data_IF_952903616848
#
_entry.id   IF_952903616848
#
_cell.length_a   1.000
_cell.length_b   1.000
_cell.length_c   1.000
_cell.angle_alpha   90.00
_cell.angle_beta   90.00
_cell.angle_gamma   90.00
#
_symmetry.space_group_name_H-M   'P 1'
#
loop_
_entity.id
_entity.type
_entity.pdbx_description
1 polymer ?
#
# COMPACT_ATOMS: atom_id res chain seq x y z
N UNK A 1 54.64 -1.18 13.99
CA UNK A 1 53.97 -1.15 15.09
C UNK A 1 52.93 -0.07 14.84
N UNK A 2 51.70 0.39 13.89
CA UNK A 2 50.86 1.29 14.46
C UNK A 2 49.84 0.74 15.56
N UNK A 3 49.78 1.87 16.32
CA UNK A 3 48.85 1.79 17.72
C UNK A 3 47.47 1.58 17.51
N UNK A 4 47.02 1.09 18.99
CA UNK A 4 45.57 0.42 18.73
C UNK A 4 44.43 2.15 18.75
N UNK A 5 45.07 2.99 18.57
CA UNK A 5 44.65 4.42 18.09
C UNK A 5 44.37 4.91 16.58
N UNK A 6 45.67 4.16 15.74
CA UNK A 6 45.82 4.81 14.46
C UNK A 6 45.09 4.17 13.69
N UNK A 7 44.56 2.73 14.44
CA UNK A 7 43.83 1.69 13.73
C UNK A 7 42.35 2.21 13.90
N UNK A 8 41.61 2.87 14.85
CA UNK A 8 40.69 3.06 15.50
C UNK A 8 40.32 4.21 14.78
N UNK A 9 40.99 5.37 13.77
CA UNK A 9 41.35 6.38 13.35
C UNK A 9 40.79 5.98 12.00
N UNK A 10 41.62 5.05 11.37
CA UNK A 10 41.54 4.78 10.15
C UNK A 10 40.30 3.86 9.71
N UNK A 11 39.43 3.44 10.67
CA UNK A 11 38.15 2.79 10.71
C UNK A 11 37.11 3.64 10.81
N UNK A 12 37.24 5.13 11.29
CA UNK A 12 36.48 5.94 11.56
C UNK A 12 36.46 6.88 10.02
N UNK A 13 37.92 7.07 9.38
CA UNK A 13 37.99 7.65 8.52
C UNK A 13 37.27 6.72 7.08
N UNK A 14 36.88 5.39 7.12
CA UNK A 14 36.48 4.68 5.84
C UNK A 14 34.41 4.31 5.95
N UNK A 15 34.35 4.74 7.12
CA UNK A 15 33.18 4.98 7.35
C UNK A 15 32.33 6.89 6.65
N UNK A 16 33.35 7.37 6.34
CA UNK A 16 33.13 8.54 5.87
C UNK A 16 32.49 8.27 4.19
N UNK A 17 33.53 7.78 3.80
CA UNK A 17 33.42 7.49 2.25
C UNK A 17 32.92 6.12 2.22
N UNK A 18 31.93 6.02 1.30
CA UNK A 18 31.18 4.80 1.36
C UNK A 18 31.79 4.22 -0.06
N UNK A 19 32.64 3.21 0.33
CA UNK A 19 33.09 2.19 -0.31
C UNK A 19 33.20 0.62 0.06
N UNK A 20 31.70 0.16 -0.76
CA UNK A 20 31.93 -1.65 -0.13
C UNK A 20 32.85 -2.10 -0.60
N UNK A 21 33.80 -2.32 -0.23
CA UNK A 21 34.66 -3.45 -0.52
C UNK A 21 34.72 -4.58 0.78
N UNK A 22 34.39 -5.73 0.70
CA UNK A 22 34.33 -7.09 1.67
C UNK A 22 35.87 -7.60 1.57
N UNK A 23 36.79 -6.75 3.04
CA UNK A 23 37.98 -7.51 3.50
C UNK A 23 37.69 -8.41 4.74
N UNK A 24 37.87 -9.28 4.28
CA UNK A 24 37.93 -10.99 5.63
C UNK A 24 38.62 -10.54 6.41
N UNK A 25 38.45 -10.11 7.60
CA UNK A 25 39.46 -9.86 9.07
C UNK A 25 38.94 -11.12 9.49
N UNK A 26 40.75 -12.19 9.69
CA UNK A 26 40.67 -13.20 10.66
C UNK A 26 40.64 -13.02 12.05
N UNK A 27 39.80 -13.18 12.90
CA UNK A 27 39.56 -12.57 14.37
C UNK A 27 40.70 -13.88 14.93
N UNK A 28 41.34 -13.54 15.54
CA UNK A 28 42.48 -14.11 16.62
C UNK A 28 41.27 -14.00 17.86
N UNK A 29 41.79 -15.31 19.02
CA UNK A 29 41.00 -15.16 20.39
C UNK A 29 41.00 -13.95 21.50
N UNK A 30 41.60 -13.29 20.90
CA UNK A 30 41.79 -11.75 22.53
C UNK A 30 40.54 -11.01 22.31
N UNK A 31 38.92 -11.26 21.68
CA UNK A 31 37.90 -10.59 22.11
C UNK A 31 36.83 -11.08 23.46
N UNK A 32 37.93 -11.68 23.88
CA UNK A 32 36.85 -12.51 25.48
C UNK A 32 36.41 -11.21 26.29
N UNK A 33 37.41 -10.06 26.02
CA UNK A 33 37.35 -9.30 27.31
C UNK A 33 37.21 -7.95 27.07
N UNK A 34 36.77 -7.62 26.41
CA UNK A 34 36.28 -6.03 26.01
C UNK A 34 35.03 -5.95 25.91
N UNK A 35 34.28 -5.73 26.66
CA UNK A 35 32.80 -5.22 26.56
C UNK A 35 32.72 -3.75 25.45
N UNK A 36 32.49 -3.42 23.99
CA UNK A 36 32.28 -2.83 23.49
C UNK A 36 31.39 -1.53 23.84
N UNK A 37 32.25 -0.45 24.37
CA UNK A 37 31.39 0.71 25.18
C UNK A 37 30.50 1.82 23.97
N UNK A 38 29.40 0.87 23.57
CA UNK A 38 28.35 2.01 22.99
C UNK A 38 27.83 2.87 24.10
N UNK A 39 28.22 4.35 23.45
CA UNK A 39 27.50 5.51 23.96
C UNK A 39 25.84 5.75 23.68
N UNK A 40 24.91 5.22 24.30
CA UNK A 40 23.47 5.51 24.48
C UNK A 40 23.41 6.50 24.55
N UNK A 41 23.01 7.55 23.34
CA UNK A 41 23.06 9.56 23.59
C UNK A 41 21.95 9.56 22.50
N UNK A 42 21.12 8.90 22.01
CA UNK A 42 20.24 9.15 20.39
C UNK A 42 19.47 8.25 21.05
N UNK A 43 17.96 8.08 21.54
CA UNK A 43 16.85 7.53 21.43
C UNK A 43 16.56 5.71 21.92
N UNK A 44 16.03 5.84 23.06
CA UNK A 44 16.30 4.41 23.91
C UNK A 44 15.52 3.72 22.96
N UNK A 45 14.87 3.70 22.33
CA UNK A 45 13.52 2.88 21.54
C UNK A 45 14.02 2.10 20.13
N UNK A 46 14.74 2.48 19.73
CA UNK A 46 16.02 1.72 18.48
C UNK A 46 16.76 0.70 19.32
N UNK A 47 17.30 1.24 20.64
CA UNK A 47 18.48 0.25 20.99
C UNK A 47 18.06 -0.48 22.25
N UNK A 48 16.96 -0.57 22.49
CA UNK A 48 16.73 -1.70 23.04
C UNK A 48 16.59 -2.99 22.49
N UNK A 49 16.79 -3.22 21.25
CA UNK A 49 17.03 -4.75 20.30
C UNK A 49 17.65 -4.83 20.59
N UNK A 50 18.95 -3.97 20.84
CA UNK A 50 20.52 -4.45 20.35
C UNK A 50 20.86 -5.09 22.05
N UNK A 51 20.36 -4.10 23.17
CA UNK A 51 20.64 -4.67 24.73
C UNK A 51 20.43 -5.79 24.51
N UNK A 52 18.64 -6.11 24.43
CA UNK A 52 18.03 -7.55 24.02
C UNK A 52 19.02 -8.54 23.54
N UNK A 53 19.11 -8.07 22.20
CA UNK A 53 20.61 -9.61 21.67
C UNK A 53 21.71 -9.60 22.44
N UNK A 54 22.05 -8.81 23.40
CA UNK A 54 23.65 -8.79 23.87
C UNK A 54 23.00 -9.08 25.15
N UNK A 55 21.51 -9.60 25.92
CA UNK A 55 21.73 -9.79 26.40
C UNK A 55 20.98 -11.29 26.87
N UNK A 56 20.28 -11.66 25.65
CA UNK A 56 20.28 -13.34 25.09
C UNK A 56 21.49 -13.95 24.49
N UNK A 57 22.55 -13.30 24.11
CA UNK A 57 23.96 -13.85 23.80
C UNK A 57 24.50 -14.27 25.52
N UNK A 58 24.29 -13.33 26.45
CA UNK A 58 25.36 -14.21 27.33
C UNK A 58 24.31 -15.25 27.89
N UNK A 59 23.05 -14.93 28.06
CA UNK A 59 21.97 -15.96 28.87
C UNK A 59 22.04 -17.16 27.78
N UNK A 60 22.76 -17.37 26.41
CA UNK A 60 23.24 -18.87 26.13
C UNK A 60 24.22 -19.14 27.52
N UNK A 61 24.71 -18.49 27.84
CA UNK A 61 26.34 -19.23 28.23
C UNK A 61 25.88 -19.33 29.93
N UNK A 62 25.19 -18.57 30.22
CA UNK A 62 24.94 -18.70 31.99
C UNK A 62 23.23 -17.70 32.28
N UNK A 63 22.50 -18.33 32.99
CA UNK A 63 21.33 -17.77 33.29
C UNK A 63 21.64 -16.41 34.28
N UNK A 64 21.62 -14.87 33.47
CA UNK A 64 21.77 -13.86 34.64
C UNK A 64 20.54 -13.31 35.21
N UNK A 65 20.94 -13.23 36.59
CA UNK A 65 20.31 -13.02 38.00
C UNK A 65 19.87 -11.17 37.51
N UNK A 66 18.77 -10.99 37.61
CA UNK A 66 18.11 -9.26 37.92
C UNK A 66 19.03 -8.59 38.05
N UNK A 67 19.73 -8.50 39.32
CA UNK A 67 20.79 -7.36 39.47
C UNK A 67 21.94 -7.08 38.54
N UNK A 68 22.38 -8.47 37.59
CA UNK A 68 23.40 -8.55 36.78
C UNK A 68 22.86 -7.64 35.69
N UNK A 69 21.85 -7.97 35.24
CA UNK A 69 21.15 -7.04 34.01
C UNK A 69 20.63 -5.83 34.00
N UNK A 70 20.61 -5.68 35.28
CA UNK A 70 20.07 -4.04 36.19
C UNK A 70 21.90 -3.25 36.01
N UNK A 71 22.90 -3.95 36.24
CA UNK A 71 24.01 -3.14 35.82
C UNK A 71 24.59 -3.13 34.55
N UNK A 72 24.41 -4.05 33.68
CA UNK A 72 24.55 -3.89 32.30
C UNK A 72 23.86 -2.79 31.66
N UNK A 73 22.92 -3.19 31.87
CA UNK A 73 21.90 -1.40 31.99
C UNK A 73 23.10 -0.44 32.04
N UNK A 74 22.50 -0.45 32.86
CA UNK A 74 23.62 1.13 33.85
C UNK A 74 24.97 1.63 33.04
N UNK A 75 25.63 -0.03 32.79
CA UNK A 75 26.54 0.22 31.82
C UNK A 75 26.58 0.76 30.44
N UNK A 76 25.78 0.45 29.73
CA UNK A 76 25.05 0.46 28.26
C UNK A 76 25.01 2.11 28.19
N UNK A 77 24.16 2.56 29.31
CA UNK A 77 23.35 3.89 29.11
C UNK A 77 24.63 4.74 28.94
N UNK A 78 25.45 4.70 29.53
CA UNK A 78 26.67 5.65 29.67
C UNK A 78 26.54 6.82 30.46
N UNK A 79 27.66 8.12 30.91
CA UNK A 79 27.84 9.00 31.25
C UNK A 79 26.62 9.70 31.19
N UNK A 80 25.68 10.33 30.19
CA UNK A 80 24.92 10.84 30.24
C UNK A 80 23.65 10.57 30.43
N UNK A 81 23.89 9.24 30.13
CA UNK A 81 22.37 8.44 30.40
C UNK A 81 22.30 8.04 31.41
N UNK A 82 23.38 7.93 32.44
CA UNK A 82 23.38 7.85 33.99
C UNK A 82 23.13 9.03 34.84
N UNK A 83 23.00 10.17 34.22
CA UNK A 83 22.93 11.48 34.75
C UNK A 83 21.37 11.83 34.95
N UNK A 84 21.17 11.20 33.29
CA UNK A 84 19.08 10.97 33.27
C UNK A 84 18.93 10.05 34.32
N UNK A 85 19.22 9.10 34.39
CA UNK A 85 18.53 7.95 35.27
C UNK A 85 18.30 8.50 36.49
N UNK A 86 19.52 8.99 37.45
CA UNK A 86 20.24 9.60 38.37
C UNK A 86 18.93 10.34 39.08
N UNK A 87 18.06 11.39 37.65
CA UNK A 87 17.63 12.18 37.96
C UNK A 87 15.94 11.70 38.26
N UNK A 88 15.87 10.54 37.63
CA UNK A 88 13.98 10.09 37.48
C UNK A 88 14.27 9.24 38.68
N UNK A 89 15.43 8.56 38.93
CA UNK A 89 15.18 7.68 40.41
C UNK A 89 15.48 8.36 41.52
N UNK A 90 14.93 9.36 41.90
CA UNK A 90 14.89 9.81 43.27
C UNK A 90 15.06 9.34 44.91
N UNK A 91 14.47 8.06 44.52
CA UNK A 91 14.38 6.98 45.75
C UNK A 91 14.85 5.74 45.00
N UNK A 92 16.10 5.40 45.92
CA UNK A 92 16.69 4.22 45.58
C UNK A 92 15.85 2.74 45.63
N UNK A 93 14.96 2.07 44.59
CA UNK A 93 14.14 0.69 44.73
C UNK A 93 14.84 -0.03 45.64
N UNK A 94 14.64 -0.76 46.59
CA UNK A 94 14.99 -1.67 47.86
C UNK A 94 15.27 -2.97 46.76
N UNK A 95 16.08 -3.83 47.50
CA UNK A 95 16.57 -5.17 46.71
C UNK A 95 15.08 -6.10 46.87
N UNK A 96 13.90 -5.75 46.67
CA UNK A 96 13.39 -6.45 47.52
C UNK A 96 11.80 -6.12 46.82
N UNK A 97 11.85 -5.08 45.95
CA UNK A 97 10.90 -4.91 45.12
C UNK A 97 10.54 -5.11 43.71
N UNK A 98 10.10 -6.13 43.26
CA UNK A 98 9.99 -6.83 41.51
C UNK A 98 11.03 -6.81 40.90
N UNK A 99 11.57 -7.54 40.22
CA UNK A 99 12.38 -7.20 38.95
C UNK A 99 12.99 -5.68 38.59
N UNK A 100 14.19 -5.24 39.78
CA UNK A 100 14.61 -4.10 39.35
C UNK A 100 15.26 -3.86 38.15
N UNK A 101 15.55 -4.64 37.25
CA UNK A 101 15.87 -4.84 35.80
C UNK A 101 14.72 -4.21 34.98
N UNK A 102 12.99 -4.91 35.26
CA UNK A 102 12.05 -4.05 34.31
C UNK A 102 12.08 -2.70 34.84
N UNK A 103 11.49 -2.32 36.00
CA UNK A 103 11.06 -1.20 36.91
C UNK A 103 12.06 -0.10 36.34
N UNK A 104 13.42 -0.69 36.09
CA UNK A 104 13.89 0.62 35.28
C UNK A 104 13.82 0.56 34.35
N UNK A 105 13.63 -0.46 33.36
CA UNK A 105 13.63 -0.29 31.89
C UNK A 105 12.16 0.46 31.53
N UNK A 106 11.07 0.42 32.53
CA UNK A 106 9.88 1.37 32.27
C UNK A 106 9.87 2.93 33.17
N UNK A 107 11.32 2.91 33.74
CA UNK A 107 11.04 4.38 34.25
C UNK A 107 12.08 5.28 32.85
N UNK A 108 12.95 4.34 32.03
CA UNK A 108 13.62 4.91 31.03
C UNK A 108 12.71 5.11 30.08
N UNK A 109 11.80 4.04 29.79
CA UNK A 109 10.62 4.30 28.46
C UNK A 109 9.75 5.29 28.96
N UNK A 110 9.21 5.58 30.18
CA UNK A 110 8.17 6.66 30.35
C UNK A 110 9.11 8.11 30.20
N UNK A 111 10.34 8.29 30.53
CA UNK A 111 11.10 9.37 30.42
C UNK A 111 11.20 9.79 28.88
N UNK A 112 11.86 8.70 28.00
CA UNK A 112 12.03 9.03 26.54
C UNK A 112 10.98 8.81 25.79
N UNK A 113 9.75 8.24 26.73
CA UNK A 113 8.67 8.39 25.64
C UNK A 113 8.06 9.60 24.95
N UNK A 114 7.97 9.86 23.34
CA UNK A 114 7.72 10.84 22.84
C UNK A 114 6.50 11.86 23.41
N UNK A 115 6.05 12.61 23.98
CA UNK A 115 5.15 13.52 24.83
C UNK A 115 4.07 13.56 23.55
N UNK A 116 3.18 13.01 23.27
CA UNK A 116 1.88 12.60 22.38
C UNK A 116 0.66 14.05 22.79
N UNK A 117 1.53 14.93 21.84
CA UNK A 117 0.09 16.19 22.46
C UNK A 117 -1.30 15.77 21.92
N UNK A 118 -1.98 14.68 22.15
CA UNK A 118 -3.46 14.80 21.63
C UNK A 118 -4.22 15.79 20.91
N UNK A 119 -3.75 17.21 21.63
CA UNK A 119 -3.99 18.32 21.10
C UNK A 119 -3.86 19.08 20.03
N UNK A 120 -2.69 19.08 19.53
CA UNK A 120 -1.55 18.64 18.09
C UNK A 120 -2.65 17.85 17.20
N UNK A 121 -2.67 16.32 17.82
CA UNK A 121 -3.03 15.64 16.61
C UNK A 121 -4.65 15.63 16.55
N UNK A 122 -5.50 15.99 17.33
CA UNK A 122 -6.62 16.33 17.56
C UNK A 122 -6.80 17.64 16.27
N UNK A 123 -5.85 18.58 16.14
CA UNK A 123 -6.09 19.82 15.69
C UNK A 123 -5.73 19.64 14.19
N UNK A 124 -4.62 18.49 13.71
CA UNK A 124 -4.32 18.15 12.26
C UNK A 124 -5.10 17.46 11.86
N UNK A 125 -6.09 16.44 13.08
CA UNK A 125 -7.13 15.72 12.21
C UNK A 125 -8.07 16.32 11.51
N UNK A 126 -8.61 17.48 12.13
CA UNK A 126 -9.62 18.45 11.61
C UNK A 126 -9.49 18.88 10.88
N UNK A 127 -8.29 19.64 11.13
CA UNK A 127 -7.60 20.80 9.70
C UNK A 127 -6.85 20.04 8.33
N UNK A 128 -7.64 19.05 8.83
CA UNK A 128 -6.82 17.74 7.24
C UNK A 128 -7.89 17.68 6.26
N UNK A 129 -7.77 18.38 5.41
CA UNK A 129 -8.75 18.86 4.02
C UNK A 129 -8.11 17.70 3.05
N UNK A 130 -8.71 17.14 1.75
CA UNK A 130 -8.61 16.54 0.62
C UNK A 130 -7.46 17.91 -0.10
N UNK A 131 -6.64 17.28 -0.50
CA UNK A 131 -5.46 18.35 -1.69
C UNK A 131 -6.74 17.99 -2.93
N UNK A 132 -6.07 19.36 -3.55
CA UNK A 132 -6.75 19.19 -4.79
C UNK A 132 -6.65 18.18 -6.35
N UNK A 133 -5.42 17.29 -6.07
CA UNK A 133 -5.23 16.41 -6.74
C UNK A 133 -5.34 14.92 -6.06
N UNK A 134 -5.61 15.10 -4.76
CA UNK A 134 -5.53 13.99 -3.88
C UNK A 134 -6.61 12.83 -4.21
N UNK A 135 -5.95 11.29 -4.82
CA UNK A 135 -7.56 10.63 -4.81
C UNK A 135 -8.02 10.52 -3.53
N UNK A 136 -9.20 9.90 -3.49
CA UNK A 136 -10.11 10.11 -2.31
C UNK A 136 -9.78 8.84 -0.97
N UNK A 137 -9.50 7.47 -2.15
CA UNK A 137 -8.90 6.37 -1.30
C UNK A 137 -7.24 7.06 -0.39
N UNK A 138 -6.48 7.55 -0.93
CA UNK A 138 -5.15 8.65 -0.28
C UNK A 138 -5.63 9.25 0.95
N UNK A 139 -6.55 9.79 0.63
CA UNK A 139 -7.56 10.79 1.76
C UNK A 139 -8.10 10.35 2.97
N UNK A 140 -8.32 8.92 2.40
CA UNK A 140 -9.48 8.37 3.41
C UNK A 140 -7.92 7.40 4.43
N UNK A 141 -7.20 6.98 3.98
CA UNK A 141 -5.72 6.50 4.26
C UNK A 141 -5.08 7.40 5.18
N UNK A 142 -4.77 8.62 5.10
CA UNK A 142 -3.99 9.42 5.67
C UNK A 142 -5.42 9.78 6.69
N UNK A 143 -6.69 10.25 6.75
CA UNK A 143 -7.29 10.24 7.93
C UNK A 143 -7.31 9.00 8.94
N UNK A 144 -7.30 7.95 8.09
CA UNK A 144 -7.19 6.64 9.54
C UNK A 144 -5.65 6.77 9.82
N UNK A 145 -4.87 6.96 9.75
CA UNK A 145 -3.45 7.09 10.08
C UNK A 145 -3.15 8.26 11.22
N UNK A 146 -3.72 9.48 10.69
CA UNK A 146 -4.39 10.67 12.04
C UNK A 146 -4.99 10.45 12.88
N UNK A 147 -5.64 9.65 12.89
CA UNK A 147 -7.18 9.02 13.75
C UNK A 147 -6.31 8.27 14.96
N UNK A 148 -5.16 7.38 14.45
CA UNK A 148 -4.67 6.64 15.51
C UNK A 148 -4.16 6.75 16.80
N UNK A 149 -3.54 7.98 16.81
CA UNK A 149 -2.94 8.90 17.87
C UNK A 149 -4.21 9.73 18.65
N UNK A 150 -5.24 10.12 18.04
CA UNK A 150 -6.45 11.02 18.75
C UNK A 150 -6.95 10.59 20.09
N UNK A 151 -6.95 9.49 20.28
CA UNK A 151 -7.39 8.58 21.19
C UNK A 151 -9.28 9.22 20.89
N UNK A 152 -10.11 8.80 19.73
CA UNK A 152 -11.24 8.79 19.76
C UNK A 152 -12.50 8.33 21.02
N UNK A 153 -12.28 6.95 21.51
CA UNK A 153 -12.62 5.94 21.85
C UNK A 153 -13.61 5.49 20.85
N UNK A 154 -14.98 5.40 21.46
CA UNK A 154 -16.26 5.00 20.75
C UNK A 154 -16.38 5.79 19.39
N UNK A 155 -16.25 7.31 19.54
CA UNK A 155 -16.28 8.28 18.62
C UNK A 155 -15.74 8.17 17.25
N UNK A 156 -14.53 6.85 17.32
CA UNK A 156 -13.43 7.05 16.03
C UNK A 156 -14.08 7.03 14.59
N UNK A 157 -15.16 6.05 14.83
CA UNK A 157 -15.43 5.72 13.34
C UNK A 157 -16.76 6.88 12.75
N UNK A 158 -17.44 7.27 13.93
CA UNK A 158 -18.14 8.50 13.83
C UNK A 158 -17.30 9.98 13.08
N UNK A 159 -16.32 10.24 13.50
CA UNK A 159 -15.34 10.93 13.46
C UNK A 159 -14.85 11.36 12.44
N UNK A 160 -14.21 10.37 11.65
CA UNK A 160 -13.55 9.80 10.54
C UNK A 160 -14.47 10.30 9.64
N UNK A 161 -15.93 9.52 9.94
CA UNK A 161 -17.48 9.58 8.79
C UNK A 161 -17.64 11.30 8.59
N UNK A 162 -17.66 11.85 9.58
CA UNK A 162 -17.66 13.49 9.85
C UNK A 162 -16.90 14.41 8.57
N UNK A 163 -15.86 13.72 9.28
CA UNK A 163 -14.34 14.74 8.66
C UNK A 163 -14.59 14.52 7.05
N UNK A 164 -14.89 12.68 6.42
CA UNK A 164 -14.92 12.51 5.13
C UNK A 164 -16.58 13.56 4.23
N UNK A 165 -17.13 13.88 5.08
CA UNK A 165 -18.48 14.10 4.71
C UNK A 165 -18.13 15.92 4.55
N UNK A 166 -17.58 16.81 5.13
CA UNK A 166 -16.88 17.85 5.63
C UNK A 166 -16.11 18.43 4.62
N UNK A 167 -15.17 17.34 4.27
CA UNK A 167 -13.61 18.04 3.44
C UNK A 167 -13.18 17.19 2.41
N UNK A 168 -14.22 16.49 2.05
CA UNK A 168 -14.54 15.99 0.66
C UNK A 168 -14.00 16.65 -0.29
N UNK A 169 -13.33 16.53 -1.49
CA UNK A 169 -13.20 17.88 -2.39
C UNK A 169 -14.16 17.46 -3.67
N UNK A 170 -14.67 16.81 -3.89
CA UNK A 170 -16.25 15.47 -4.88
C UNK A 170 -17.46 16.62 -4.15
N UNK A 171 -17.89 17.65 -4.80
CA UNK A 171 -19.85 17.81 -4.41
C UNK A 171 -20.47 17.14 -4.27
N UNK A 172 -20.19 15.80 -5.45
CA UNK A 172 -21.40 14.95 -5.69
C UNK A 172 -21.36 13.76 -4.58
N UNK A 173 -19.75 13.84 -4.27
CA UNK A 173 -19.81 12.95 -2.84
C UNK A 173 -20.50 12.86 -1.97
N UNK A 174 -20.34 14.53 -1.49
CA UNK A 174 -21.15 15.05 -0.51
C UNK A 174 -22.42 14.95 -0.65
N UNK A 175 -22.80 15.36 -1.59
CA UNK A 175 -24.70 15.51 -2.13
C UNK A 175 -24.78 14.34 -1.84
N UNK A 176 -24.25 12.82 -2.12
CA UNK A 176 -24.94 12.17 -2.25
C UNK A 176 -24.91 11.17 -0.68
N UNK A 177 -24.27 11.55 0.09
CA UNK A 177 -24.00 11.09 1.36
C UNK A 177 -24.95 12.37 2.24
N UNK A 178 -25.33 13.30 2.23
CA UNK A 178 -25.83 14.21 2.86
C UNK A 178 -27.48 13.62 2.12
N UNK A 179 -27.50 13.18 1.06
CA UNK A 179 -29.02 12.89 0.31
C UNK A 179 -29.49 11.19 1.37
N UNK A 180 -28.39 10.73 1.59
CA UNK A 180 -28.51 8.65 2.09
C UNK A 180 -28.91 9.68 3.93
N UNK A 181 -28.72 10.00 4.75
CA UNK A 181 -28.74 10.09 5.85
C UNK A 181 -27.94 10.14 6.73
N UNK A 182 -28.44 8.70 7.73
CA UNK A 182 -27.52 7.95 8.83
C UNK A 182 -26.44 7.19 7.90
N UNK A 183 -25.59 7.04 7.77
CA UNK A 183 -24.58 6.21 7.17
C UNK A 183 -23.07 5.38 7.98
N UNK A 184 -22.85 4.17 8.16
CA UNK A 184 -21.76 3.72 8.53
C UNK A 184 -20.53 3.90 7.94
N UNK A 185 -19.30 4.47 8.89
CA UNK A 185 -18.00 4.33 7.86
C UNK A 185 -17.44 3.42 6.76
N UNK A 186 -17.93 2.01 6.82
CA UNK A 186 -17.89 1.44 5.98
C UNK A 186 -18.65 1.92 4.71
N UNK A 187 -19.63 1.86 4.94
CA UNK A 187 -20.23 2.44 3.61
C UNK A 187 -20.22 3.91 2.64
N UNK A 188 -19.57 4.81 3.68
CA UNK A 188 -19.09 5.46 3.34
C UNK A 188 -17.84 5.57 1.99
N UNK A 189 -17.19 5.00 2.48
CA UNK A 189 -15.89 4.22 2.14
C UNK A 189 -16.39 3.48 0.66
N UNK A 190 -17.44 2.69 0.58
CA UNK A 190 -17.66 1.84 -0.76
C UNK A 190 -18.59 2.84 -1.55
N UNK A 191 -19.21 4.06 -1.14
CA UNK A 191 -19.38 5.43 -1.75
C UNK A 191 -18.11 6.19 -2.42
N UNK A 192 -17.39 6.13 -1.85
CA UNK A 192 -15.88 7.00 -2.39
C UNK A 192 -15.55 5.66 -3.30
N UNK A 193 -14.97 4.81 -3.06
CA UNK A 193 -15.16 4.04 -4.05
C UNK A 193 -15.64 3.90 -5.29
N UNK A 194 -16.95 3.64 -5.12
CA UNK A 194 -17.71 3.86 -6.35
C UNK A 194 -17.61 5.33 -7.04
N UNK A 195 -17.61 5.97 -6.75
CA UNK A 195 -17.79 7.80 -7.01
C UNK A 195 -16.03 7.79 -8.20
N UNK A 196 -15.03 6.88 -7.58
CA UNK A 196 -13.73 7.13 -8.27
C UNK A 196 -13.90 6.51 -9.00
N UNK A 197 -14.35 5.24 -9.83
CA UNK A 197 -14.60 4.47 -11.17
C UNK A 197 -15.17 5.48 -12.09
N UNK A 198 -14.22 4.82 -12.99
CA UNK A 198 -14.74 5.59 -14.73
C UNK A 198 -15.98 5.34 -14.92
N UNK A 199 -16.91 6.06 -15.78
CA UNK A 199 -18.38 6.25 -15.61
C UNK A 199 -18.78 4.55 -16.42
N UNK A 200 -17.56 4.35 -17.52
CA UNK A 200 -17.36 2.64 -18.26
C UNK A 200 -17.19 1.76 -16.49
N UNK A 201 -16.88 1.80 -15.80
CA UNK A 201 -16.63 0.65 -14.46
C UNK A 201 -17.40 0.68 -13.86
N UNK A 202 -18.03 2.14 -13.57
CA UNK A 202 -19.18 2.70 -12.03
C UNK A 202 -20.48 1.79 -13.15
N UNK A 203 -20.63 1.67 -14.61
CA UNK A 203 -21.79 1.11 -15.00
C UNK A 203 -22.11 0.08 -14.47
N UNK A 204 -20.66 -0.76 -15.40
CA UNK A 204 -20.67 -2.34 -14.98
C UNK A 204 -20.68 -2.65 -13.18
N UNK A 205 -20.64 -1.89 -12.61
CA UNK A 205 -20.58 -2.32 -11.10
C UNK A 205 -21.85 -2.40 -10.92
N UNK A 206 -22.59 -1.19 -11.21
CA UNK A 206 -24.44 -1.30 -10.85
C UNK A 206 -24.99 -2.69 -11.73
N UNK A 207 -24.74 -3.05 -12.69
CA UNK A 207 -24.88 -4.39 -12.83
C UNK A 207 -24.27 -5.64 -12.45
N UNK A 208 -23.15 -5.72 -12.00
CA UNK A 208 -22.46 -6.83 -11.20
C UNK A 208 -23.07 -6.53 -9.65
N UNK A 209 -23.75 -5.44 -9.70
CA UNK A 209 -23.85 -5.29 -7.29
C UNK A 209 -24.64 -6.56 -7.10
N UNK A 210 -24.89 -7.67 -7.50
CA UNK A 210 -24.97 -8.54 -6.77
C UNK A 210 -24.37 -9.71 -6.77
N UNK A 211 -23.06 -9.84 -7.28
CA UNK A 211 -22.10 -10.88 -7.22
C UNK A 211 -20.89 -10.35 -6.31
N UNK A 212 -20.12 -11.48 -5.65
CA UNK A 212 -18.81 -10.68 -5.11
C UNK A 212 -18.13 -10.72 -6.37
N UNK A 213 -17.10 -9.97 -7.06
CA UNK A 213 -16.07 -9.79 -7.81
C UNK A 213 -15.54 -8.67 -7.63
N UNK A 214 -14.15 -9.37 -7.63
CA UNK A 214 -12.56 -8.34 -7.60
C UNK A 214 -12.17 -8.05 -8.90
N UNK A 215 -12.28 -7.05 -8.72
CA UNK A 215 -11.55 -6.03 -10.42
C UNK A 215 -9.98 -5.73 -10.30
N UNK A 216 -9.33 -6.28 -11.40
CA UNK A 216 -8.23 -6.49 -11.44
C UNK A 216 -7.47 -5.72 -12.45
N UNK A 217 -6.67 -4.93 -12.91
CA UNK A 217 -6.34 -4.44 -13.78
C UNK A 217 -5.27 -5.64 -14.78
N UNK A 218 -5.90 -5.67 -16.02
CA UNK A 218 -4.92 -6.73 -16.71
C UNK A 218 -4.83 -5.38 -18.28
N UNK A 219 -3.17 -5.47 -18.28
CA UNK A 219 -2.58 -5.05 -19.64
C UNK A 219 -3.18 -5.58 -20.94
N UNK A 220 -3.30 -4.53 -21.86
CA UNK A 220 -4.06 -5.35 -22.92
C UNK A 220 -3.20 -7.04 -23.79
N UNK A 221 -2.14 -7.01 -23.63
CA UNK A 221 -1.65 -7.87 -24.26
C UNK A 221 -1.64 -8.73 -23.59
N UNK A 222 -1.72 -9.07 -21.90
CA UNK A 222 -2.89 -9.86 -21.60
C UNK A 222 -3.97 -10.34 -21.44
N UNK A 223 -4.77 -9.52 -21.92
CA UNK A 223 -6.33 -9.48 -22.19
C UNK A 223 -6.52 -11.46 -22.97
N UNK A 224 -6.73 -11.96 -22.46
CA UNK A 224 -6.97 -13.07 -23.57
C UNK A 224 -8.18 -12.96 -24.01
N UNK A 225 -8.57 -13.39 -25.68
CA UNK A 225 -9.93 -13.75 -25.76
C UNK A 225 -10.51 -14.98 -25.26
N UNK A 226 -11.63 -14.41 -24.96
CA UNK A 226 -12.47 -15.54 -24.05
C UNK A 226 -12.70 -16.46 -25.43
N UNK A 227 -13.08 -18.02 -24.71
CA UNK A 227 -13.36 -19.25 -25.18
C UNK A 227 -15.04 -18.74 -26.02
N UNK A 228 -15.14 -19.67 -27.33
CA UNK A 228 -15.36 -18.91 -28.22
C UNK A 228 -17.03 -19.45 -27.95
N UNK A 229 -17.41 -20.23 -26.70
CA UNK A 229 -18.70 -20.95 -26.46
C UNK A 229 -18.97 -20.69 -25.21
N UNK A 230 -18.08 -20.38 -24.16
CA UNK A 230 -18.23 -20.04 -22.65
C UNK A 230 -18.13 -18.68 -21.90
N UNK A 231 -17.50 -17.42 -23.25
CA UNK A 231 -16.91 -16.34 -22.98
C UNK A 231 -16.36 -16.37 -21.48
N UNK A 232 -15.61 -17.82 -21.08
CA UNK A 232 -14.68 -17.34 -19.90
C UNK A 232 -13.64 -16.98 -20.21
N UNK A 233 -12.04 -16.04 -19.95
CA UNK A 233 -11.03 -15.69 -19.98
C UNK A 233 -9.85 -17.24 -20.31
N UNK A 234 -9.48 -17.44 -21.26
CA UNK A 234 -8.71 -18.98 -21.30
C UNK A 234 -7.44 -18.17 -20.23
N UNK A 235 -6.78 -19.04 -19.56
CA UNK A 235 -5.87 -19.05 -18.77
C UNK A 235 -4.62 -18.62 -19.49
N UNK A 236 -3.87 -18.71 -20.44
CA UNK A 236 -2.97 -18.43 -21.32
C UNK A 236 -3.73 -17.80 -22.34
N UNK A 237 -2.85 -17.05 -23.60
CA UNK A 237 -2.59 -16.50 -24.88
C UNK A 237 -2.06 -17.72 -25.60
N UNK A 238 -2.72 -19.04 -25.26
CA UNK A 238 -1.19 -20.28 -26.30
C UNK A 238 -1.93 -20.01 -27.51
N UNK A 239 -2.16 -18.71 -28.49
CA UNK A 239 -1.86 -18.40 -29.83
C UNK A 239 -0.21 -19.11 -29.73
N UNK A 240 -0.32 -19.93 -30.62
CA UNK A 240 1.02 -20.17 -31.10
C UNK A 240 1.03 -19.12 -31.91
N UNK A 241 2.33 -17.70 -31.60
CA UNK A 241 2.48 -17.06 -32.87
C UNK A 241 3.07 -17.60 -34.03
N UNK A 242 2.28 -17.74 -34.76
CA UNK A 242 2.66 -18.20 -36.30
C UNK A 242 3.65 -17.45 -36.91
N UNK A 243 5.07 -17.46 -36.16
CA UNK A 243 6.12 -17.01 -37.06
C UNK A 243 6.52 -17.24 -38.09
N UNK A 244 5.38 -16.67 -39.21
CA UNK A 244 6.03 -16.32 -40.67
C UNK A 244 6.95 -15.73 -40.68
N UNK A 245 7.92 -16.15 -40.73
CA UNK A 245 9.30 -15.39 -41.23
C UNK A 245 9.52 -15.74 -42.06
N UNK A 246 9.62 -14.93 -43.17
CA UNK A 246 9.76 -15.14 -44.80
C UNK A 246 11.62 -14.85 -44.46
N UNK A 247 12.08 -15.46 -45.58
CA UNK A 247 14.19 -15.88 -45.26
C UNK A 247 14.57 -14.40 -45.40
N UNK A 248 14.07 -13.10 -45.67
CA UNK A 248 14.78 -11.95 -45.28
C UNK A 248 14.77 -11.31 -44.14
N UNK A 249 14.23 -11.71 -43.01
CA UNK A 249 14.42 -11.53 -41.21
C UNK A 249 13.40 -10.26 -41.13
N UNK A 250 12.33 -9.69 -41.78
CA UNK A 250 11.68 -8.79 -41.51
C UNK A 250 10.65 -9.25 -40.53
N UNK A 251 9.75 -9.04 -39.58
CA UNK A 251 9.11 -9.37 -38.72
C UNK A 251 7.59 -8.33 -39.13
N UNK A 252 7.40 -9.23 -39.61
CA UNK A 252 5.45 -8.45 -40.87
C UNK A 252 4.92 -9.33 -39.96
N UNK A 253 3.93 -8.26 -39.21
CA UNK A 253 2.95 -8.85 -38.24
C UNK A 253 1.86 -8.91 -39.55
N UNK A 254 1.43 -9.94 -39.97
CA UNK A 254 -0.01 -10.23 -40.75
C UNK A 254 -1.00 -10.64 -39.39
N UNK A 255 -1.64 -9.36 -39.33
CA UNK A 255 -3.19 -9.11 -39.08
C UNK A 255 -4.00 -9.66 -40.25
N UNK A 256 -4.09 -11.17 -40.21
CA UNK A 256 -4.78 -11.98 -41.01
C UNK A 256 -6.35 -11.28 -40.48
N UNK A 257 -6.44 -10.34 -40.72
CA UNK A 257 -7.87 -9.82 -41.45
C UNK A 257 -8.24 -10.68 -42.65
N UNK A 258 -8.90 -11.81 -42.36
CA UNK A 258 -9.41 -12.92 -42.99
C UNK A 258 -10.69 -11.69 -43.97
N UNK A 259 -9.86 -11.28 -45.34
CA UNK A 259 -10.66 -10.22 -46.20
C UNK A 259 -11.79 -11.29 -46.90
N UNK A 260 -11.97 -12.93 -46.18
CA UNK A 260 -13.24 -13.59 -46.44
C UNK A 260 -14.32 -13.47 -45.22
N UNK A 261 -14.92 -12.11 -45.43
CA UNK A 261 -15.94 -11.99 -45.21
C UNK A 261 -16.42 -10.27 -45.01
N UNK A 262 -15.71 -9.16 -45.05
CA UNK A 262 -16.00 -8.27 -45.64
C UNK A 262 -16.89 -8.60 -47.25
N UNK A 263 -18.02 -8.93 -46.47
CA UNK A 263 -19.45 -8.23 -47.92
C UNK A 263 -18.78 -7.47 -48.69
N UNK A 264 -18.14 -8.03 -50.11
CA UNK A 264 -18.40 -6.66 -50.47
C UNK A 264 -19.64 -6.05 -50.77
N UNK A 265 -19.91 -4.45 -50.34
CA UNK A 265 -20.86 -3.33 -50.14
C UNK A 265 -22.01 -3.79 -51.64
N UNK A 266 -23.15 -4.22 -51.37
CA UNK A 266 -23.86 -4.50 -52.13
C UNK A 266 -24.38 -2.77 -53.21
N UNK A 267 -23.87 -2.68 -53.68
CA UNK A 267 -24.64 -1.64 -54.61
C UNK A 267 -25.79 -1.08 -54.48
N UNK A 268 -26.57 -0.11 -54.58
CA UNK A 268 -28.10 0.16 -54.29
C UNK A 268 -29.39 -0.87 -55.61
N UNK A 269 -28.15 -0.52 -56.75
CA UNK A 269 -28.89 -1.03 -58.10
C UNK A 269 -28.48 -2.56 -58.26
N UNK A 270 -27.46 -3.10 -57.65
CA UNK A 270 -27.35 -5.00 -57.26
C UNK A 270 -28.69 -5.35 -56.56
N UNK A 271 -28.59 -4.24 -55.11
CA UNK A 271 -29.52 -4.82 -54.13
C UNK A 271 -31.15 -4.64 -54.92
N UNK A 272 -30.99 -3.63 -55.77
CA UNK A 272 -32.71 -3.26 -56.05
C UNK A 272 -33.06 -4.94 -57.35
N UNK A 273 -31.96 -5.28 -57.95
CA UNK A 273 -32.25 -6.65 -58.78
C UNK A 273 -32.11 -7.57 -57.74
N UNK A 274 -31.76 -8.14 -56.76
CA UNK A 274 -31.75 -9.35 -56.19
C UNK A 274 -33.14 -8.74 -55.23
N UNK A 275 -33.49 -7.98 -54.90
CA UNK A 275 -35.21 -7.44 -54.81
C UNK A 275 -36.02 -8.03 -55.44
N UNK A 276 -35.89 -7.48 -56.81
CA UNK A 276 -36.90 -7.96 -57.95
C UNK A 276 -36.73 -9.58 -57.93
N UNK A 277 -35.57 -10.16 -57.65
CA UNK A 277 -35.57 -11.70 -58.05
C UNK A 277 -36.75 -12.41 -57.05
N UNK A 278 -36.84 -11.92 -55.95
CA UNK A 278 -37.29 -12.42 -55.09
C UNK A 278 -38.72 -11.99 -54.86
N UNK A 279 -40.38 -13.40 -54.92
CA UNK A 279 -40.73 -13.13 -55.24
C UNK A 279 -41.90 -12.13 -53.95
N UNK A 280 -41.58 -12.91 -52.92
CA UNK A 280 -41.72 -12.16 -51.49
C UNK A 280 -41.63 -10.63 -51.59
N UNK A 281 -40.23 -10.19 -51.32
CA UNK A 281 -39.84 -9.14 -51.42
C UNK A 281 -40.28 -8.28 -52.01
N UNK A 282 -41.02 -8.79 -53.71
CA UNK A 282 -41.56 -7.71 -54.67
C UNK A 282 -42.88 -7.47 -54.18
N UNK A 283 -43.50 -8.57 -53.45
CA UNK A 283 -44.88 -7.91 -52.84
C UNK A 283 -44.63 -7.16 -51.99
N UNK A 284 -43.76 -6.72 -50.98
CA UNK A 284 -43.67 -6.43 -50.01
C UNK A 284 -43.24 -4.56 -50.08
N UNK A 285 -42.33 -4.80 -51.11
CA UNK A 285 -42.19 -3.27 -51.75
C UNK A 285 -43.51 -2.89 -52.46
N UNK A 286 -44.08 -3.26 -53.04
CA UNK A 286 -45.63 -2.35 -53.38
C UNK A 286 -46.64 -2.49 -52.66
N UNK A 287 -46.68 -3.23 -51.47
CA UNK A 287 -47.47 -2.76 -49.96
C UNK A 287 -46.95 -1.61 -49.61
N UNK A 288 -45.52 -1.30 -49.36
CA UNK A 288 -44.86 -0.27 -48.75
C UNK A 288 -44.99 0.71 -49.86
N UNK A 289 -44.86 0.95 -50.52
CA UNK A 289 -45.27 1.88 -51.93
C UNK A 289 -46.46 2.82 -51.38
N UNK A 290 -47.14 1.35 -51.53
CA UNK A 290 -49.01 1.61 -51.78
C UNK A 290 -49.23 2.34 -50.37
N UNK A 291 -48.64 1.84 -49.36
CA UNK A 291 -48.93 2.50 -47.78
C UNK A 291 -48.43 3.99 -47.54
N UNK A 292 -47.01 4.50 -47.98
CA UNK A 292 -46.59 5.73 -48.31
C UNK A 292 -47.87 6.37 -48.95
N UNK A 293 -48.28 5.88 -50.04
CA UNK A 293 -48.98 6.74 -50.77
C UNK A 293 -50.26 7.36 -50.00
N UNK A 294 -50.92 6.01 -49.42
CA UNK A 294 -51.90 6.63 -48.28
C UNK A 294 -52.06 7.50 -47.79
N UNK A 295 -50.82 7.91 -47.34
CA UNK A 295 -50.11 8.63 -45.60
C UNK A 295 -49.83 9.77 -46.07
N UNK A 296 -49.47 10.50 -47.57
CA UNK A 296 -49.37 11.67 -48.20
C UNK A 296 -50.57 11.92 -48.89
#
# INVERSE_FOLDING_TARGET
MLTVLDCLALGILHAHRGIRERSVLTIGDEWKRTLPVFFMTSVPRCEQPLLRNYISAIEEEEELSAEKKYRILLHCLGPDGLKIFKNINKKPRQAGDGDLYKNALEDLDNYYRPRVCIAVDRYTFFHRKQGKEEPEEDYVSALKNLAINCRFGDLHDELIHDQIVMQSSNSNIQDNLWAKGESSLQEVIDIVKRAELTGRLARMSVRLFDYNYEVQYLPGVKNTVADFLSCMPLPSNDIEEFQNTDEDGKEDMWVAIEEESICKGITRDEWNTEQNLDEVMKELSVMIRVAVKEND
#
